data_IF_274126173056
#
_entry.id   IF_274126173056
#
_cell.length_a   1.000
_cell.length_b   1.000
_cell.length_c   1.000
_cell.angle_alpha   90.00
_cell.angle_beta   90.00
_cell.angle_gamma   90.00
#
_symmetry.space_group_name_H-M   'P 1'
#
loop_
_entity.id
_entity.type
_entity.pdbx_description
1 polymer ?
#
# COMPACT_ATOMS: atom_id res chain seq x y z
N UNK A 1 -8.04 -25.21 3.77
CA UNK A 1 -7.49 -25.83 5.30
C UNK A 1 -8.30 -24.12 6.25
N UNK A 2 -9.18 -24.70 6.74
CA UNK A 2 -9.49 -23.30 7.56
C UNK A 2 -8.93 -23.26 8.95
N UNK A 3 -8.10 -22.43 9.67
CA UNK A 3 -7.13 -22.30 11.11
C UNK A 3 -8.32 -21.55 11.76
N UNK A 4 -8.54 -22.35 12.83
CA UNK A 4 -9.19 -21.59 13.86
C UNK A 4 -7.87 -20.17 14.71
N UNK A 5 -8.38 -19.10 15.04
CA UNK A 5 -8.54 -18.01 15.75
C UNK A 5 -6.98 -18.84 16.54
N UNK A 6 -6.55 -19.60 17.09
CA UNK A 6 -6.19 -19.92 18.30
C UNK A 6 -4.72 -20.62 17.29
N UNK A 7 -4.95 -21.42 16.13
CA UNK A 7 -4.08 -22.15 15.69
C UNK A 7 -3.21 -20.87 14.77
N UNK A 8 -4.21 -19.74 14.13
CA UNK A 8 -3.79 -19.34 13.77
C UNK A 8 -2.78 -18.08 14.24
N UNK A 9 -2.14 -17.98 15.88
CA UNK A 9 -1.91 -17.39 17.00
C UNK A 9 -0.79 -18.25 16.90
N UNK A 10 -1.02 -20.05 17.12
CA UNK A 10 0.32 -20.60 17.58
C UNK A 10 0.96 -20.63 16.07
N UNK A 11 0.57 -20.41 14.57
CA UNK A 11 1.51 -19.98 13.62
C UNK A 11 2.46 -18.76 13.82
N UNK A 12 2.07 -17.70 14.47
CA UNK A 12 2.86 -16.52 14.18
C UNK A 12 3.74 -16.73 15.47
N UNK A 13 3.44 -17.52 17.07
CA UNK A 13 4.44 -18.02 17.28
C UNK A 13 5.45 -18.64 16.87
N UNK A 14 5.05 -19.54 16.00
CA UNK A 14 6.37 -20.78 15.04
C UNK A 14 7.07 -19.30 14.26
N UNK A 15 6.63 -18.64 13.48
CA UNK A 15 7.05 -17.91 12.84
C UNK A 15 7.95 -16.86 13.36
N UNK A 16 7.44 -16.52 14.59
CA UNK A 16 8.94 -15.74 15.57
C UNK A 16 9.86 -16.11 16.37
N UNK A 17 9.59 -17.98 16.16
CA UNK A 17 10.73 -18.78 17.56
C UNK A 17 11.49 -19.51 16.08
N UNK A 18 10.91 -20.35 15.42
CA UNK A 18 11.67 -21.09 14.28
C UNK A 18 11.90 -20.31 13.07
N UNK A 19 11.12 -19.31 12.66
CA UNK A 19 11.47 -18.45 11.67
C UNK A 19 11.97 -17.26 11.91
N UNK A 20 12.43 -16.80 12.65
CA UNK A 20 12.59 -15.44 13.10
C UNK A 20 12.41 -14.51 12.59
N UNK A 21 11.27 -14.48 12.12
CA UNK A 21 10.92 -13.12 11.32
C UNK A 21 10.73 -11.69 12.11
N UNK A 22 10.87 -10.78 11.77
CA UNK A 22 10.76 -9.36 12.22
C UNK A 22 9.31 -8.84 12.61
N UNK A 23 8.27 -9.09 11.36
CA UNK A 23 6.80 -9.00 12.11
C UNK A 23 5.94 -10.34 11.47
N UNK A 24 4.88 -9.84 11.64
CA UNK A 24 3.69 -10.78 11.60
C UNK A 24 2.90 -9.78 10.24
N UNK A 25 2.79 -10.13 9.15
CA UNK A 25 2.37 -9.44 7.86
C UNK A 25 1.12 -10.24 7.62
N UNK A 26 -0.35 -9.42 7.84
CA UNK A 26 -1.30 -10.05 7.33
C UNK A 26 -1.79 -9.14 6.07
N UNK A 27 -2.45 -9.64 5.12
CA UNK A 27 -2.54 -9.42 3.81
C UNK A 27 -3.72 -9.43 3.32
N UNK A 28 -4.66 -8.34 3.30
CA UNK A 28 -5.90 -8.03 3.20
C UNK A 28 -7.44 -8.81 4.03
N UNK A 29 -6.92 -8.83 5.33
CA UNK A 29 -7.67 -9.49 6.52
C UNK A 29 -9.22 -9.04 6.51
N UNK A 30 -9.38 -7.93 5.62
CA UNK A 30 -10.80 -6.77 6.64
C UNK A 30 -11.99 -7.95 6.69
N UNK A 31 -11.98 -9.35 5.68
CA UNK A 31 -13.19 -9.89 5.40
C UNK A 31 -13.57 -11.14 7.05
N UNK A 32 -12.37 -10.79 7.48
CA UNK A 32 -12.13 -11.61 8.52
C UNK A 32 -11.34 -11.32 9.88
N UNK A 33 -11.14 -9.86 9.95
CA UNK A 33 -11.22 -9.05 11.20
C UNK A 33 -11.56 -9.34 12.35
N UNK A 34 -12.69 -10.41 12.97
CA UNK A 34 -12.93 -10.37 14.40
C UNK A 34 -11.98 -11.59 14.24
N UNK A 35 -11.93 -12.45 13.34
CA UNK A 35 -11.02 -13.51 14.07
C UNK A 35 -9.00 -13.89 13.67
N UNK A 36 -9.02 -12.40 13.49
CA UNK A 36 -7.57 -11.77 13.32
C UNK A 36 -6.94 -11.21 14.68
N UNK A 37 -8.22 -10.42 15.03
CA UNK A 37 -8.15 -9.83 16.10
C UNK A 37 -8.47 -11.09 17.79
N UNK A 38 -8.53 -12.41 17.19
CA UNK A 38 -8.77 -13.26 18.63
C UNK A 38 -7.29 -14.05 18.38
N UNK A 39 -6.71 -14.49 17.20
CA UNK A 39 -5.27 -14.65 16.99
C UNK A 39 -4.50 -14.07 17.30
N UNK A 40 -4.66 -12.37 17.46
CA UNK A 40 -3.35 -11.43 17.85
C UNK A 40 -3.38 -12.04 19.49
N UNK A 41 -4.45 -11.32 20.25
CA UNK A 41 -4.77 -11.46 21.43
C UNK A 41 -4.52 -13.14 22.15
N UNK A 42 -4.45 -14.19 21.03
CA UNK A 42 -4.00 -15.68 21.92
C UNK A 42 -2.85 -15.62 21.56
N UNK A 43 -2.02 -15.14 20.72
CA UNK A 43 -0.26 -14.86 20.42
C UNK A 43 0.24 -14.06 21.24
N UNK A 44 -0.40 -13.34 21.66
CA UNK A 44 0.36 -12.09 22.87
C UNK A 44 0.10 -12.78 23.99
N UNK A 45 -0.89 -13.50 24.26
CA UNK A 45 -1.10 -14.52 25.50
C UNK A 45 -0.02 -15.05 25.93
N UNK A 46 0.93 -16.41 24.31
CA UNK A 46 1.82 -16.79 24.26
C UNK A 46 2.98 -16.29 24.05
N UNK A 47 2.90 -14.99 24.41
CA UNK A 47 4.39 -14.02 24.11
C UNK A 47 4.87 -14.01 22.63
N UNK A 48 4.35 -13.75 21.95
CA UNK A 48 4.25 -12.88 20.55
C UNK A 48 4.97 -11.28 20.90
N UNK A 49 6.24 -10.96 20.92
CA UNK A 49 6.50 -9.80 20.60
C UNK A 49 7.09 -8.78 19.74
N UNK A 50 7.19 -9.95 18.26
CA UNK A 50 7.16 -9.27 16.98
C UNK A 50 6.15 -8.14 16.90
N UNK A 51 6.18 -7.14 16.19
CA UNK A 51 5.01 -6.07 15.52
C UNK A 51 4.50 -6.55 14.83
N UNK A 52 2.92 -6.33 14.64
CA UNK A 52 1.97 -6.81 13.89
C UNK A 52 2.03 -5.76 12.68
N UNK A 53 1.98 -6.18 11.15
CA UNK A 53 1.99 -5.09 10.31
C UNK A 53 0.15 -5.32 9.67
N UNK A 54 -0.50 -4.77 9.36
CA UNK A 54 -1.99 -5.02 8.94
C UNK A 54 -1.77 -4.29 7.34
N UNK A 55 -1.67 -4.89 6.04
CA UNK A 55 -1.52 -4.63 4.88
C UNK A 55 -3.10 -4.86 4.24
N UNK A 56 -3.30 -3.90 3.78
CA UNK A 56 -4.69 -3.42 3.32
C UNK A 56 -4.79 -2.71 2.17
N UNK A 57 -6.03 -2.58 1.44
CA UNK A 57 -6.31 -2.04 0.24
C UNK A 57 -6.99 -0.56 0.99
N UNK A 58 -7.05 -0.49 2.31
CA UNK A 58 -7.52 0.76 2.49
C UNK A 58 -8.82 0.94 2.46
N UNK A 59 -9.69 -0.20 1.98
CA UNK A 59 -11.22 -0.39 1.92
C UNK A 59 -11.87 -0.85 3.16
N UNK A 60 -11.70 -0.43 4.22
CA UNK A 60 -11.69 -1.04 5.40
C UNK A 60 -12.92 -0.53 6.08
N UNK A 61 -13.92 -1.35 6.76
CA UNK A 61 -14.84 -0.47 7.90
C UNK A 61 -14.11 0.28 8.92
N UNK A 62 -14.79 1.19 9.42
CA UNK A 62 -14.17 1.86 10.63
C UNK A 62 -14.47 0.92 11.76
N UNK A 63 -15.36 0.63 12.18
CA UNK A 63 -15.92 -0.82 12.87
C UNK A 63 -14.90 -1.85 12.80
N UNK A 64 -14.16 -2.79 11.82
CA UNK A 64 -13.11 -3.59 11.71
C UNK A 64 -11.88 -2.54 12.45
N UNK A 65 -11.72 -1.11 11.51
CA UNK A 65 -10.80 -0.46 12.69
C UNK A 65 -10.10 -0.80 14.12
N UNK A 66 -11.55 0.30 14.36
CA UNK A 66 -11.65 0.18 15.84
C UNK A 66 -11.30 -1.07 16.56
N UNK A 67 -11.82 -2.31 16.03
CA UNK A 67 -11.92 -3.70 16.53
C UNK A 67 -9.64 -3.66 17.19
N UNK A 68 -9.08 -3.58 15.87
CA UNK A 68 -7.39 -3.76 15.79
C UNK A 68 -6.81 -2.46 16.42
N UNK A 69 -7.56 -1.78 17.23
CA UNK A 69 -6.81 -0.63 17.68
C UNK A 69 -6.15 -0.97 18.67
N UNK A 70 -5.09 -0.77 19.39
CA UNK A 70 -3.88 -0.92 19.92
C UNK A 70 -3.38 -2.79 19.85
N UNK A 71 -4.15 -3.50 18.88
CA UNK A 71 -3.54 -4.71 17.96
C UNK A 71 -2.15 -4.48 17.27
N UNK A 72 -2.75 -3.63 16.53
CA UNK A 72 -2.16 -3.96 15.02
C UNK A 72 -0.64 -2.22 15.62
N UNK A 73 0.63 -2.47 14.84
CA UNK A 73 1.41 -1.57 15.37
C UNK A 73 1.46 -0.60 13.94
N UNK A 74 1.25 -1.16 12.79
CA UNK A 74 1.75 -0.76 11.43
C UNK A 74 0.62 -1.30 10.45
N UNK A 75 0.22 0.12 9.93
CA UNK A 75 -0.67 0.21 8.65
C UNK A 75 0.34 0.30 7.45
N UNK A 76 0.22 -1.00 6.53
CA UNK A 76 0.62 -0.81 5.01
C UNK A 76 -0.69 -0.61 4.52
N UNK A 77 -1.23 0.99 4.20
CA UNK A 77 -2.20 1.78 3.63
C UNK A 77 -2.28 1.74 1.94
N UNK A 78 -2.87 1.07 1.05
CA UNK A 78 -2.62 1.36 -0.22
C UNK A 78 -3.93 1.92 -0.94
N UNK A 79 -3.56 3.51 -1.16
CA UNK A 79 -4.33 4.29 -1.99
C UNK A 79 -4.30 4.52 -3.46
N UNK A 80 -5.32 4.19 -3.99
CA UNK A 80 -5.78 3.41 -5.43
C UNK A 80 -6.02 4.99 -6.07
N UNK A 81 -6.83 5.42 -5.86
CA UNK A 81 -7.50 5.96 -6.87
C UNK A 81 -8.17 7.25 -6.14
N UNK A 82 -8.36 8.64 -6.53
CA UNK A 82 -8.70 9.92 -5.94
C UNK A 82 -10.08 10.32 -6.68
N UNK A 83 -10.35 9.94 -7.50
CA UNK A 83 -11.90 10.26 -7.76
C UNK A 83 -13.03 9.19 -7.95
N UNK A 84 -14.12 9.30 -7.65
CA UNK A 84 -15.18 8.76 -7.61
C UNK A 84 -15.77 8.01 -8.51
N UNK A 85 -15.28 8.83 -10.16
CA UNK A 85 -15.69 8.01 -11.20
C UNK A 85 -14.81 6.90 -11.87
N UNK A 86 -13.28 7.60 -11.39
CA UNK A 86 -12.47 6.64 -11.50
C UNK A 86 -12.51 5.35 -10.59
N UNK A 87 -12.76 5.58 -9.57
CA UNK A 87 -13.10 4.29 -8.14
C UNK A 87 -14.07 3.55 -9.04
N UNK A 88 -15.34 3.62 -9.48
CA UNK A 88 -16.17 2.91 -10.41
C UNK A 88 -16.13 2.20 -11.45
N UNK A 89 -15.31 2.98 -12.42
CA UNK A 89 -14.69 2.72 -13.25
C UNK A 89 -13.84 1.77 -13.32
N UNK A 90 -12.46 1.58 -12.54
CA UNK A 90 -11.77 0.96 -12.03
C UNK A 90 -11.46 -0.32 -11.09
N UNK A 91 -12.45 -0.06 -10.32
CA UNK A 91 -11.83 -0.97 -8.92
C UNK A 91 -13.40 -1.09 -9.11
N UNK A 92 -14.48 -0.83 -9.66
CA UNK A 92 -15.98 -1.18 -9.63
C UNK A 92 -16.30 -0.89 -8.29
N UNK A 93 -16.14 -0.03 -7.36
CA UNK A 93 -16.16 0.32 -6.23
C UNK A 93 -17.29 2.05 -6.47
N UNK A 94 -17.79 2.02 -5.66
CA UNK A 94 -18.65 3.75 -5.81
C UNK A 94 -17.82 4.92 -4.94
N UNK A 95 -18.15 3.94 -4.00
CA UNK A 95 -17.28 4.75 -2.51
C UNK A 95 -16.05 4.78 -2.23
N UNK A 96 -14.96 3.93 -2.60
CA UNK A 96 -13.35 3.69 -2.22
C UNK A 96 -13.15 4.51 -2.33
N UNK A 97 -13.07 6.13 -3.14
CA UNK A 97 -12.11 7.05 -2.68
C UNK A 97 -12.39 7.62 -1.20
N UNK A 98 -14.10 7.96 -0.68
CA UNK A 98 -14.15 8.42 0.18
C UNK A 98 -14.03 7.65 1.54
N UNK A 99 -14.46 5.75 1.43
CA UNK A 99 -14.05 5.41 2.21
C UNK A 99 -13.09 5.40 2.55
N UNK A 100 -11.66 4.66 1.58
CA UNK A 100 -10.20 5.01 1.94
C UNK A 100 -9.39 6.11 2.19
N UNK A 101 -10.09 7.50 2.40
CA UNK A 101 -9.53 8.22 3.09
C UNK A 101 -9.72 8.58 4.88
N UNK A 102 -11.10 7.99 4.89
CA UNK A 102 -11.10 7.79 6.20
C UNK A 102 -10.87 6.44 6.69
N UNK A 103 -10.63 5.40 6.37
CA UNK A 103 -9.84 4.31 6.37
C UNK A 103 -8.31 4.66 7.00
N UNK A 104 -8.22 5.34 5.95
CA UNK A 104 -6.19 5.60 6.50
C UNK A 104 -6.76 7.18 7.41
N UNK A 105 -7.13 7.68 7.59
CA UNK A 105 -7.44 8.79 8.85
C UNK A 105 -7.04 8.28 10.30
N UNK A 106 -8.21 7.02 10.54
CA UNK A 106 -8.74 6.41 11.17
C UNK A 106 -6.98 5.27 11.58
N UNK A 107 -6.80 4.76 10.32
CA UNK A 107 -5.37 3.72 10.54
C UNK A 107 -4.16 4.98 11.57
N UNK A 108 -4.17 6.02 10.72
CA UNK A 108 -3.28 6.86 11.47
C UNK A 108 -3.65 7.91 12.65
N UNK A 109 -4.37 8.08 13.04
CA UNK A 109 -4.94 8.41 14.37
C UNK A 109 -4.53 7.05 15.20
N UNK A 110 -4.46 6.16 14.85
CA UNK A 110 -4.13 4.78 15.51
C UNK A 110 -2.81 4.73 15.75
N UNK A 111 -1.54 4.67 14.64
CA UNK A 111 -0.65 4.69 14.99
C UNK A 111 0.65 5.41 14.40
N UNK A 112 0.35 6.55 14.18
CA UNK A 112 0.76 7.86 13.77
C UNK A 112 1.98 7.52 13.40
N UNK A 113 3.39 7.93 13.45
CA UNK A 113 4.50 8.14 13.10
C UNK A 113 5.15 6.83 13.65
N UNK A 114 4.89 5.89 14.47
CA UNK A 114 5.19 4.56 14.72
C UNK A 114 6.46 3.51 14.26
N UNK A 115 5.60 3.74 13.18
CA UNK A 115 6.80 2.56 11.72
C UNK A 115 8.16 3.43 11.80
N UNK A 116 8.31 4.94 11.37
CA UNK A 116 9.59 5.37 11.81
C UNK A 116 10.48 5.77 12.99
N UNK A 117 9.53 6.05 13.75
CA UNK A 117 10.16 5.54 15.07
C UNK A 117 11.01 4.00 15.52
N UNK A 118 10.07 2.86 14.74
CA UNK A 118 10.41 1.53 14.95
C UNK A 118 11.52 1.21 14.69
N UNK A 119 11.51 1.99 12.77
CA UNK A 119 12.81 1.95 12.36
C UNK A 119 13.79 2.22 13.23
N UNK A 120 13.66 3.80 13.52
CA UNK A 120 15.12 4.24 14.73
C UNK A 120 15.58 3.36 15.58
N UNK A 121 14.33 2.58 16.01
CA UNK A 121 14.99 2.10 17.68
C UNK A 121 15.30 0.42 17.66
N UNK A 122 14.64 -0.18 16.70
CA UNK A 122 14.59 -1.20 16.36
C UNK A 122 15.51 -1.97 15.51
N UNK A 123 15.51 -1.64 14.85
CA UNK A 123 16.36 -2.12 13.37
C UNK A 123 17.40 -1.45 13.25
N UNK A 124 17.80 -0.01 12.95
CA UNK A 124 18.74 1.15 12.77
C UNK A 124 18.69 2.38 12.53
N UNK A 125 19.45 3.32 13.05
CA UNK A 125 19.38 4.45 12.61
C UNK A 125 20.22 4.69 11.34
N UNK A 126 21.17 3.68 11.10
CA UNK A 126 21.95 3.50 9.44
C UNK A 126 20.88 2.40 8.71
N UNK A 127 19.75 1.95 8.43
CA UNK A 127 18.81 1.71 7.81
C UNK A 127 18.83 2.55 6.94
N UNK A 128 18.76 2.20 5.09
CA UNK A 128 18.26 2.54 4.00
C UNK A 128 16.86 2.56 3.95
N UNK A 129 16.18 3.58 3.71
CA UNK A 129 15.04 3.91 3.90
C UNK A 129 14.76 4.35 2.42
N UNK A 130 14.18 3.46 1.30
CA UNK A 130 13.84 3.46 0.14
C UNK A 130 12.48 4.16 -0.25
N UNK A 131 12.11 5.40 -0.55
CA UNK A 131 11.21 6.02 -0.22
C UNK A 131 10.64 6.07 -2.27
N UNK A 132 9.68 4.80 -2.45
CA UNK A 132 9.41 4.61 -3.79
C UNK A 132 8.14 5.32 -4.62
N UNK A 133 8.15 5.58 -5.43
CA UNK A 133 6.67 5.90 -6.48
C UNK A 133 6.48 4.16 -6.27
N UNK A 134 4.89 4.11 -5.94
CA UNK A 134 4.63 2.59 -6.16
C UNK A 134 5.09 1.71 -7.48
N UNK A 135 5.63 1.34 -7.49
CA UNK A 135 6.04 -0.06 -8.57
C UNK A 135 4.87 0.20 -9.49
N UNK A 136 5.10 0.85 -10.92
CA UNK A 136 4.53 0.67 -12.11
C UNK A 136 4.23 0.13 -13.07
N UNK A 137 3.43 -1.00 -13.18
CA UNK A 137 3.98 -2.29 -13.89
C UNK A 137 2.33 -1.51 -15.36
N UNK A 138 3.38 -0.35 -16.45
CA UNK A 138 2.02 0.44 -16.93
C UNK A 138 1.80 -0.68 -17.99
N UNK A 139 1.12 -1.82 -17.53
CA UNK A 139 0.66 -2.47 -19.04
C UNK A 139 0.08 -1.67 -20.56
N UNK A 140 -0.67 -0.54 -20.09
CA UNK A 140 -1.48 0.35 -21.15
C UNK A 140 -1.41 2.04 -20.62
N UNK A 141 -1.18 2.40 -19.35
CA UNK A 141 -1.35 3.33 -18.76
C UNK A 141 -0.55 4.29 -19.88
N UNK A 142 -1.30 5.59 -19.97
CA UNK A 142 0.05 6.47 -21.05
C UNK A 142 -0.11 6.31 -22.67
N UNK A 143 -0.01 5.16 -23.13
CA UNK A 143 -0.50 4.54 -24.38
C UNK A 143 -1.69 5.34 -24.96
N UNK A 144 -1.00 5.76 -26.64
CA UNK A 144 -2.22 5.88 -27.37
C UNK A 144 -3.20 4.71 -27.11
N UNK A 145 -4.98 5.41 -26.83
CA UNK A 145 -6.22 4.79 -27.49
C UNK A 145 -6.06 4.23 -28.99
N UNK A 146 -6.35 2.92 -28.81
CA UNK A 146 -6.27 2.47 -30.23
C UNK A 146 -8.04 2.47 -30.30
N UNK A 147 -8.47 3.34 -31.54
CA UNK A 147 -9.61 4.18 -31.95
C UNK A 147 -9.77 2.64 -32.72
N UNK A 148 -10.64 2.11 -33.15
CA UNK A 148 -11.63 0.78 -33.91
C UNK A 148 -11.20 1.36 -34.80
N UNK A 149 -10.64 1.31 -36.28
CA UNK A 149 -11.06 1.91 -37.78
C UNK A 149 -11.93 0.73 -38.10
N UNK A 150 -13.27 1.73 -38.19
CA UNK A 150 -14.62 1.09 -39.07
C UNK A 150 -14.11 0.22 -39.63
N UNK A 151 -14.64 -1.00 -40.27
CA UNK A 151 -14.90 -1.91 -41.62
C UNK A 151 -15.27 -0.78 -42.88
N UNK A 152 -14.27 0.28 -43.55
CA UNK A 152 -14.67 0.60 -44.21
C UNK A 152 -13.40 2.36 -45.17
N UNK A 153 -12.47 1.93 -44.68
CA UNK A 153 -11.96 3.36 -44.53
C UNK A 153 -10.43 3.04 -45.45
N UNK A 154 -10.67 3.03 -46.84
CA UNK A 154 -9.61 2.74 -48.03
C UNK A 154 -8.32 3.49 -47.39
N UNK A 155 -7.32 2.70 -48.70
CA UNK A 155 -5.75 3.43 -48.73
C UNK A 155 -5.86 4.38 -49.10
N UNK A 156 -5.37 5.67 -48.33
CA UNK A 156 -4.42 6.97 -48.94
C UNK A 156 -4.02 7.00 -47.95
N UNK A 157 -2.75 7.65 -48.10
CA UNK A 157 -1.74 8.10 -47.24
C UNK A 157 -2.00 9.15 -47.07
N UNK A 158 -2.19 9.44 -45.37
CA UNK A 158 -1.23 10.93 -44.98
C UNK A 158 -1.06 10.52 -43.04
N UNK A 159 0.53 10.29 -42.77
CA UNK A 159 0.50 10.20 -41.46
C UNK A 159 -0.27 11.53 -40.56
N UNK A 160 -1.08 11.74 -40.68
CA UNK A 160 -1.80 13.05 -39.73
C UNK A 160 -1.78 12.06 -38.35
N UNK A 161 -0.96 12.88 -37.27
CA UNK A 161 -0.64 12.84 -36.12
C UNK A 161 -2.15 12.12 -35.15
N UNK A 162 -3.04 11.00 -35.65
CA UNK A 162 -4.05 10.66 -34.56
C UNK A 162 -4.28 11.46 -32.94
N UNK A 163 -4.20 12.43 -32.87
CA UNK A 163 -4.98 13.24 -31.05
C UNK A 163 -5.31 11.59 -30.60
N UNK A 164 -5.24 10.78 -30.76
CA UNK A 164 -5.89 9.35 -29.75
C UNK A 164 -5.20 9.79 -28.03
N UNK A 165 -6.64 10.26 -27.05
CA UNK A 165 -6.48 10.17 -25.74
C UNK A 165 -5.39 9.33 -24.95
N UNK A 166 -4.33 9.59 -24.48
CA UNK A 166 -3.87 8.76 -23.30
C UNK A 166 -4.91 7.81 -22.90
N UNK A 167 -4.48 6.45 -22.93
CA UNK A 167 -5.42 5.24 -21.86
C UNK A 167 -5.35 5.64 -21.12
N UNK A 168 -5.88 5.54 -20.01
CA UNK A 168 -6.10 5.69 -17.83
C UNK A 168 -4.68 7.21 -17.97
N UNK A 169 -5.25 8.30 -18.46
CA UNK A 169 -4.73 9.36 -18.77
C UNK A 169 -4.58 10.12 -17.17
N UNK A 170 -6.15 9.60 -15.87
CA UNK A 170 -6.44 9.95 -14.99
C UNK A 170 -5.34 9.09 -13.70
N UNK A 171 -4.76 8.45 -14.26
CA UNK A 171 -3.84 7.44 -13.15
C UNK A 171 -2.18 7.46 -13.74
N UNK A 172 -2.02 8.38 -15.25
CA UNK A 172 -1.41 8.20 -15.66
C UNK A 172 -0.08 9.55 -15.24
N UNK A 173 -0.13 10.18 -14.03
CA UNK A 173 0.65 11.42 -13.54
C UNK A 173 1.39 10.26 -12.47
N UNK A 174 3.12 11.13 -12.44
CA UNK A 174 4.44 11.22 -11.79
C UNK A 174 3.92 11.60 -10.54
N UNK A 175 4.49 10.94 -9.46
CA UNK A 175 4.90 11.63 -7.96
C UNK A 175 5.65 13.15 -8.40
N UNK A 176 5.38 14.07 -7.78
CA UNK A 176 5.91 15.39 -7.90
C UNK A 176 7.42 15.41 -6.71
N UNK A 177 8.12 16.21 -7.34
CA UNK A 177 9.21 16.22 -6.11
C UNK A 177 8.80 16.63 -4.66
N UNK A 178 7.53 17.53 -4.41
CA UNK A 178 7.22 18.31 -3.38
C UNK A 178 6.71 17.50 -2.52
N UNK A 179 6.12 16.35 -3.51
CA UNK A 179 5.11 15.28 -2.52
C UNK A 179 6.30 13.56 -2.27
N UNK A 180 7.78 14.22 -2.96
CA UNK A 180 8.78 13.01 -2.26
C UNK A 180 9.68 13.82 -1.13
N UNK A 181 9.60 15.25 -1.39
CA UNK A 181 10.52 16.02 -0.10
C UNK A 181 9.32 16.05 1.21
N UNK A 182 8.16 15.62 0.93
CA UNK A 182 7.50 16.18 2.42
C UNK A 182 7.88 14.73 3.17
N UNK A 183 7.37 13.50 2.23
CA UNK A 183 8.11 12.07 2.94
C UNK A 183 8.92 11.93 3.41
N UNK A 184 10.17 12.77 2.79
CA UNK A 184 11.77 12.51 3.50
C UNK A 184 11.84 13.97 4.43
N UNK A 185 11.33 14.63 4.67
CA UNK A 185 11.46 15.76 6.00
C UNK A 185 10.70 14.75 6.99
N UNK A 186 9.86 14.14 7.00
CA UNK A 186 8.99 13.27 8.00
C UNK A 186 9.67 12.30 8.81
N UNK A 187 10.37 11.51 7.59
CA UNK A 187 11.53 10.28 7.91
C UNK A 187 12.69 11.13 8.91
N UNK A 188 12.99 12.07 8.18
CA UNK A 188 14.32 12.94 9.08
C UNK A 188 13.80 13.29 10.35
N UNK A 189 12.67 13.88 10.61
CA UNK A 189 12.29 14.10 11.93
C UNK A 189 11.96 13.28 12.62
N UNK A 190 11.85 12.04 12.32
CA UNK A 190 12.39 10.76 13.10
C UNK A 190 13.24 10.33 13.51
N UNK A 191 14.22 10.64 12.63
CA UNK A 191 16.20 10.34 13.24
C UNK A 191 16.43 9.82 11.86
N UNK A 192 15.69 9.31 10.78
CA UNK A 192 16.33 8.70 9.60
C UNK A 192 16.93 9.38 8.58
N UNK A 193 18.02 9.44 8.09
CA UNK A 193 18.91 10.35 7.24
C UNK A 193 19.71 9.52 6.68
N UNK A 194 19.58 7.98 6.08
CA UNK A 194 19.93 7.44 5.00
C UNK A 194 18.79 7.17 3.96
N UNK A 195 18.65 7.63 2.39
CA UNK A 195 17.67 7.34 1.87
C UNK A 195 18.53 6.92 0.41
N UNK A 196 17.41 5.70 0.39
CA UNK A 196 17.88 5.17 -1.02
C UNK A 196 17.57 6.41 -2.12
N UNK A 197 18.46 6.84 -2.62
CA UNK A 197 17.96 7.76 -4.21
C UNK A 197 17.77 6.94 -5.61
N UNK A 198 16.67 7.23 -5.65
CA UNK A 198 16.82 6.29 -7.57
C UNK A 198 17.95 6.85 -8.10
N UNK A 199 18.50 6.05 -9.03
CA UNK A 199 19.65 6.27 -9.84
C UNK A 199 19.02 7.11 -10.72
N UNK A 200 20.05 7.73 -11.46
CA UNK A 200 20.13 8.89 -12.24
C UNK A 200 19.93 8.47 -13.39
N UNK A 201 19.69 7.48 -13.50
CA UNK A 201 19.27 6.45 -14.69
C UNK A 201 17.51 5.44 -14.50
N UNK A 202 17.14 5.43 -16.07
CA UNK A 202 16.41 4.56 -15.99
C UNK A 202 16.84 3.42 -15.58
N UNK A 203 16.03 2.73 -14.24
CA UNK A 203 16.12 1.27 -13.88
C UNK A 203 16.50 1.04 -12.63
N UNK A 204 16.87 -0.72 -11.98
CA UNK A 204 16.67 -0.70 -10.17
C UNK A 204 17.95 0.21 -10.18
N UNK A 205 18.05 0.58 -9.06
CA UNK A 205 19.65 0.90 -7.86
C UNK A 205 20.26 -0.69 -8.12
N UNK A 206 21.20 -0.43 -9.13
CA UNK A 206 22.39 -1.92 -8.84
C UNK A 206 23.64 -1.75 -8.01
#
# INVERSE_FOLDING_TARGET
>A
MDLTPEELGEWYMKLQEVGNVHNINLVTPEHVVPQVVLSILHAAQLGLRVPIVYNTSSFDSLESLELLEGLVDIYLADFKVWEPSTSKRLLKADDYAAAARESIRAMHKQVGDFIMQFLAAEVSRDVFVNIMEQYRPDAHVGKASRTRKGPGAGESGDLGAAQGSARYAEINRAVTKAEVSYVREAAEKAGLWRFCDPPGHDGFNI
#
